data_IF_872851143125
#
_entry.id   IF_872851143125
#
_cell.length_a   1.000
_cell.length_b   1.000
_cell.length_c   1.000
_cell.angle_alpha   90.00
_cell.angle_beta   90.00
_cell.angle_gamma   90.00
#
_symmetry.space_group_name_H-M   'P 1'
#
loop_
_entity.id
_entity.type
_entity.pdbx_description
1 polymer ?
#
# COMPACT_ATOMS: atom_id res chain seq x y z
N UNK A 1 7.82 -3.15 23.09
CA UNK A 1 6.87 -2.49 23.35
C UNK A 1 6.29 -1.41 22.43
N UNK A 2 7.04 -0.81 21.39
CA UNK A 2 6.52 -0.24 20.34
C UNK A 2 5.67 -1.30 18.89
N UNK A 3 6.61 -2.92 18.95
CA UNK A 3 6.15 -3.78 18.34
C UNK A 3 4.48 -4.01 18.33
N UNK A 4 4.28 -4.28 20.25
CA UNK A 4 2.84 -4.53 20.99
C UNK A 4 2.01 -3.48 20.53
N UNK A 5 1.83 -2.08 20.91
CA UNK A 5 1.41 -0.96 20.21
C UNK A 5 1.01 -1.21 18.81
N UNK A 6 1.98 -0.93 17.96
CA UNK A 6 1.45 -1.21 16.79
C UNK A 6 0.76 -2.14 16.49
N UNK A 7 0.63 -3.40 17.08
CA UNK A 7 -0.24 -4.41 16.76
C UNK A 7 -1.59 -4.53 17.71
N UNK A 8 -1.62 -3.51 18.98
CA UNK A 8 -2.65 -2.59 19.57
C UNK A 8 -3.42 -1.99 18.01
N UNK A 9 -2.85 -1.13 17.82
CA UNK A 9 -3.25 0.28 16.65
C UNK A 9 -3.55 -0.77 15.28
N UNK A 10 -3.31 -1.36 14.67
CA UNK A 10 -3.75 -1.86 13.79
C UNK A 10 -5.10 -1.81 13.36
N UNK A 11 -5.65 -2.81 13.92
CA UNK A 11 -7.29 -2.98 14.31
C UNK A 11 -8.09 -1.26 14.26
N UNK A 12 -7.63 -0.26 14.98
CA UNK A 12 -7.99 0.78 15.27
C UNK A 12 -8.06 1.44 14.01
N UNK A 13 -7.06 1.29 13.00
CA UNK A 13 -6.02 1.89 12.19
C UNK A 13 -7.24 1.05 10.92
N UNK A 14 -7.04 0.53 10.77
CA UNK A 14 -8.33 0.16 10.01
C UNK A 14 -9.81 0.33 9.95
N UNK A 15 -9.96 0.20 11.29
CA UNK A 15 -11.40 0.53 11.44
C UNK A 15 -11.88 2.25 11.46
N UNK A 16 -10.54 2.93 11.81
CA UNK A 16 -10.91 4.37 11.84
C UNK A 16 -11.04 5.05 10.62
N UNK A 17 -10.06 4.42 9.65
CA UNK A 17 -10.00 5.05 8.46
C UNK A 17 -10.45 4.39 7.43
N UNK A 18 -10.96 3.15 7.54
CA UNK A 18 -11.72 2.21 6.15
C UNK A 18 -13.31 2.22 6.39
N UNK A 19 -13.54 2.46 7.52
CA UNK A 19 -14.92 3.06 7.49
C UNK A 19 -15.52 4.34 7.34
N UNK A 20 -15.15 5.47 7.01
CA UNK A 20 -15.30 6.77 6.78
C UNK A 20 -15.36 6.70 4.97
N UNK A 21 -13.92 6.20 5.14
CA UNK A 21 -13.71 5.80 3.51
C UNK A 21 -15.06 5.53 2.31
N UNK A 22 -15.28 4.24 2.79
CA UNK A 22 -16.41 3.65 2.78
C UNK A 22 -17.51 4.28 2.54
N UNK A 23 -17.84 4.44 3.59
CA UNK A 23 -19.11 5.68 4.34
C UNK A 23 -19.78 6.66 3.64
N UNK A 24 -18.48 7.64 2.92
CA UNK A 24 -18.33 8.46 2.13
C UNK A 24 -18.33 8.32 0.68
N UNK A 25 -18.14 6.94 -0.07
CA UNK A 25 -18.34 6.88 -1.48
C UNK A 25 -19.63 7.27 -1.83
N UNK A 26 -20.98 7.25 -0.99
CA UNK A 26 -22.03 7.41 -0.98
C UNK A 26 -22.86 7.39 -2.34
N UNK A 27 -24.30 7.15 -2.25
CA UNK A 27 -25.43 7.15 -3.29
C UNK A 27 -24.50 8.08 -4.54
N UNK A 28 -24.28 9.05 -4.81
CA UNK A 28 -24.15 10.18 -5.36
C UNK A 28 -23.35 10.29 -6.76
N UNK A 29 -22.38 9.08 -6.45
CA UNK A 29 -21.84 9.04 -7.78
C UNK A 29 -21.82 7.81 -8.71
N UNK A 30 -22.95 7.26 -8.63
CA UNK A 30 -23.61 6.32 -10.05
C UNK A 30 -22.76 5.26 -10.48
N UNK A 31 -22.62 5.68 -11.86
CA UNK A 31 -22.15 4.44 -12.67
C UNK A 31 -20.79 4.52 -12.88
N UNK A 32 -19.91 6.04 -12.72
CA UNK A 32 -19.00 7.08 -12.77
C UNK A 32 -18.20 6.25 -11.58
N UNK A 33 -18.91 5.87 -10.58
CA UNK A 33 -17.81 5.46 -9.16
C UNK A 33 -17.49 3.81 -9.43
N UNK A 34 -18.61 3.20 -9.90
CA UNK A 34 -18.91 1.88 -10.27
C UNK A 34 -17.38 1.54 -11.49
N UNK A 35 -17.26 2.53 -12.33
CA UNK A 35 -16.17 2.42 -13.29
C UNK A 35 -14.91 2.65 -12.64
N UNK A 36 -14.93 3.73 -11.95
CA UNK A 36 -13.80 4.31 -11.43
C UNK A 36 -13.30 2.93 -10.69
N UNK A 37 -13.76 2.57 -9.37
CA UNK A 37 -13.66 1.62 -8.70
C UNK A 37 -13.34 0.08 -9.43
N UNK A 38 -13.87 -0.03 -10.35
CA UNK A 38 -13.65 -1.51 -11.10
C UNK A 38 -12.32 -1.07 -11.66
N UNK A 39 -12.01 -0.23 -12.10
CA UNK A 39 -10.74 0.48 -12.82
C UNK A 39 -9.53 0.35 -11.71
N UNK A 40 -9.91 0.77 -10.96
CA UNK A 40 -8.79 1.10 -9.45
C UNK A 40 -7.87 -0.89 -9.48
N UNK A 41 -9.73 -1.20 -8.65
CA UNK A 41 -9.25 -2.62 -8.29
C UNK A 41 -8.46 -3.41 -9.29
N UNK A 42 -9.25 -3.88 -10.39
CA UNK A 42 -8.63 -4.09 -11.59
C UNK A 42 -7.30 -3.94 -11.70
N UNK A 43 -6.65 -2.61 -11.64
CA UNK A 43 -5.24 -2.10 -12.08
C UNK A 43 -4.43 -2.57 -10.55
N UNK A 44 -5.05 -2.68 -9.74
CA UNK A 44 -4.44 -3.23 -8.25
C UNK A 44 -4.13 -4.49 -8.32
N UNK A 45 -5.26 -5.43 -9.08
CA UNK A 45 -5.07 -6.76 -9.03
C UNK A 45 -4.19 -7.60 -10.15
N UNK A 46 -4.09 -6.26 -11.11
CA UNK A 46 -3.26 -6.34 -12.33
C UNK A 46 -1.65 -6.54 -12.02
N UNK A 47 -1.47 -5.37 -11.24
CA UNK A 47 -0.16 -4.92 -10.91
C UNK A 47 0.34 -6.27 -10.00
N UNK A 48 -0.42 -6.50 -8.79
CA UNK A 48 -0.07 -7.50 -7.63
C UNK A 48 0.32 -9.07 -8.32
N UNK A 49 -0.34 -9.17 -9.52
CA UNK A 49 -0.53 -10.52 -10.51
C UNK A 49 1.02 -10.37 -11.08
N UNK A 50 1.30 -9.03 -11.79
CA UNK A 50 2.62 -8.76 -12.96
C UNK A 50 3.64 -9.13 -11.66
N UNK A 51 3.54 -8.71 -10.32
CA UNK A 51 4.91 -8.74 -9.38
C UNK A 51 4.84 -9.86 -8.97
N UNK A 52 3.76 -10.64 -8.69
CA UNK A 52 4.18 -12.12 -8.29
C UNK A 52 4.64 -13.35 -9.15
N UNK A 53 4.39 -12.84 -10.39
CA UNK A 53 4.81 -13.71 -11.77
C UNK A 53 6.72 -13.41 -11.69
N UNK A 54 6.70 -11.88 -11.89
CA UNK A 54 8.45 -11.75 -12.07
C UNK A 54 8.73 -11.99 -10.66
N UNK A 55 8.81 -11.74 -9.39
CA UNK A 55 8.96 -12.14 -8.43
C UNK A 55 9.39 -13.47 -8.02
N UNK A 56 8.39 -14.78 -8.72
CA UNK A 56 8.20 -16.25 -8.63
C UNK A 56 9.69 -16.87 -9.84
N UNK A 57 9.46 -15.50 -11.14
CA UNK A 57 10.35 -16.39 -12.29
C UNK A 57 11.94 -15.71 -11.75
N UNK A 58 12.21 -14.70 -10.95
CA UNK A 58 13.62 -14.07 -11.01
C UNK A 58 14.05 -13.97 -9.66
N UNK A 59 12.99 -13.95 -8.69
CA UNK A 59 13.85 -14.01 -7.22
C UNK A 59 14.40 -15.27 -6.94
N UNK A 60 14.56 -16.62 -7.20
CA UNK A 60 14.89 -17.81 -6.95
C UNK A 60 16.13 -17.90 -7.39
N UNK A 61 16.58 -17.19 -8.61
CA UNK A 61 17.79 -16.63 -8.90
C UNK A 61 18.78 -15.73 -8.50
N UNK A 62 17.95 -14.60 -7.61
CA UNK A 62 18.74 -13.74 -6.91
C UNK A 62 19.23 -13.77 -5.61
N UNK A 63 18.02 -14.87 -4.97
CA UNK A 63 17.89 -15.23 -3.02
C UNK A 63 18.62 -16.41 -3.37
N UNK A 64 19.91 -16.29 -2.91
CA UNK A 64 20.32 -17.73 -2.48
C UNK A 64 19.67 -18.66 -1.23
N UNK A 65 19.07 -19.38 -1.95
CA UNK A 65 18.28 -20.46 -1.08
C UNK A 65 18.61 -20.60 0.49
N UNK A 66 18.31 -19.99 1.39
CA UNK A 66 17.82 -20.63 2.90
C UNK A 66 18.84 -21.04 3.58
N UNK A 67 20.16 -20.65 3.43
CA UNK A 67 21.11 -21.48 4.46
C UNK A 67 21.91 -20.86 5.21
N UNK A 68 21.60 -19.42 5.22
CA UNK A 68 22.39 -18.60 6.30
C UNK A 68 21.57 -18.24 7.48
N UNK A 69 20.29 -17.45 7.11
CA UNK A 69 19.33 -16.77 8.06
C UNK A 69 18.68 -17.49 8.99
N UNK A 70 18.28 -19.09 8.57
CA UNK A 70 17.95 -19.82 9.85
C UNK A 70 18.76 -20.43 10.68
N UNK A 71 19.99 -20.54 10.27
CA UNK A 71 20.92 -20.51 11.56
C UNK A 71 21.53 -19.94 12.46
N UNK A 72 21.55 -18.51 11.53
CA UNK A 72 22.38 -17.35 12.41
C UNK A 72 20.90 -16.84 13.10
N UNK A 73 19.55 -16.94 12.79
CA UNK A 73 18.34 -16.28 13.51
C UNK A 73 18.91 -16.93 14.72
N UNK A 74 18.93 -18.22 14.96
CA UNK A 74 18.59 -19.13 16.02
C UNK A 74 20.05 -18.96 17.85
N UNK A 75 21.08 -18.49 16.81
CA UNK A 75 22.08 -18.48 17.90
C UNK A 75 22.16 -16.78 18.60
N UNK A 76 21.47 -15.59 18.43
CA UNK A 76 22.16 -14.43 18.30
C UNK A 76 21.26 -13.53 18.90
N UNK A 77 19.92 -13.93 19.08
CA UNK A 77 18.62 -13.23 19.37
C UNK A 77 18.83 -12.68 20.98
N UNK A 78 18.97 -10.97 20.64
CA UNK A 78 18.75 -10.24 22.04
C UNK A 78 17.44 -10.56 22.63
N UNK A 79 17.38 -11.18 23.80
CA UNK A 79 16.11 -11.26 24.80
C UNK A 79 15.72 -9.63 25.24
N UNK A 80 15.06 -9.38 25.21
CA UNK A 80 14.18 -8.06 25.79
C UNK A 80 14.16 -8.44 27.52
N UNK A 81 15.10 -7.25 28.00
CA UNK A 81 14.79 -7.17 29.39
C UNK A 81 13.22 -7.36 30.50
N UNK A 82 12.14 -6.95 29.71
CA UNK A 82 11.43 -7.14 29.91
C UNK A 82 10.12 -7.06 29.21
N UNK A 83 9.21 -7.92 28.98
CA UNK A 83 8.30 -7.69 27.65
C UNK A 83 6.93 -7.27 28.86
N UNK A 84 6.38 -5.93 27.35
CA UNK A 84 5.04 -5.42 27.99
C UNK A 84 3.99 -6.53 26.87
N UNK A 85 2.83 -6.88 27.76
CA UNK A 85 1.82 -6.87 26.83
C UNK A 85 0.94 -6.17 26.10
N UNK A 86 0.77 -5.77 25.30
CA UNK A 86 -0.70 -4.73 25.08
C UNK A 86 -1.69 -5.95 23.43
N UNK A 87 -2.34 -6.84 23.70
CA UNK A 87 -3.22 -7.34 23.00
C UNK A 87 -4.18 -6.96 22.20
N UNK A 88 -4.09 -6.91 21.31
CA UNK A 88 -5.21 -6.13 20.03
C UNK A 88 -6.17 -6.41 20.59
N UNK A 89 -7.53 -5.34 20.48
CA UNK A 89 -9.07 -5.29 20.49
C UNK A 89 -9.61 -6.15 20.06
N UNK A 90 -9.21 -7.07 18.66
CA UNK A 90 -9.90 -7.26 17.87
C UNK A 90 -8.43 -7.67 16.75
N UNK A 91 -8.73 -9.01 15.82
CA UNK A 91 -8.36 -9.49 14.95
C UNK A 91 -8.19 -8.19 13.90
N UNK A 92 -7.42 -8.51 12.94
CA UNK A 92 -7.41 -7.82 11.79
C UNK A 92 -8.08 -8.18 10.49
N UNK A 93 -8.88 -9.32 10.77
CA UNK A 93 -9.60 -9.21 9.97
C UNK A 93 -11.44 -9.28 10.26
N UNK A 94 -11.65 -9.47 11.43
CA UNK A 94 -12.34 -8.98 12.17
C UNK A 94 -12.87 -7.12 11.73
N UNK A 95 -11.28 -6.48 12.34
CA UNK A 95 -12.04 -5.09 12.01
C UNK A 95 -12.04 -4.46 11.00
N UNK A 96 -11.82 -5.46 9.51
CA UNK A 96 -11.68 -5.39 8.08
C UNK A 96 -13.31 -5.77 7.53
N UNK A 97 -14.02 -6.47 8.42
CA UNK A 97 -15.30 -6.87 7.88
C UNK A 97 -16.33 -5.97 8.98
N UNK A 98 -15.93 -5.47 9.72
CA UNK A 98 -16.48 -4.74 10.83
C UNK A 98 -16.61 -3.48 10.10
N UNK A 99 -15.39 -2.60 9.53
CA UNK A 99 -15.24 -1.46 8.92
C UNK A 99 -15.71 -1.72 7.71
N UNK A 100 -15.96 -2.66 6.74
CA UNK A 100 -17.19 -2.73 5.79
C UNK A 100 -18.30 -2.96 6.08
N UNK A 101 -19.10 -3.83 7.17
CA UNK A 101 -20.31 -3.51 7.14
C UNK A 101 -20.88 -2.55 7.94
N UNK A 102 -20.00 -1.90 8.75
CA UNK A 102 -20.38 -0.48 9.20
C UNK A 102 -20.26 0.64 8.39
N UNK A 103 -19.41 0.62 7.27
CA UNK A 103 -19.40 1.76 5.97
C UNK A 103 -20.30 1.69 4.97
N UNK A 104 -20.72 0.27 4.56
CA UNK A 104 -21.24 0.35 3.42
C UNK A 104 -22.97 0.26 4.69
N UNK A 105 -23.18 -0.15 5.73
CA UNK A 105 -24.20 0.16 6.12
C UNK A 105 -24.72 1.68 6.69
N UNK A 106 -23.90 2.38 6.66
CA UNK A 106 -23.74 3.75 6.78
C UNK A 106 -23.83 4.63 5.58
N UNK A 107 -23.19 3.81 4.54
CA UNK A 107 -23.26 4.42 3.05
C UNK A 107 -25.37 4.09 2.55
N UNK A 108 -25.55 3.27 2.79
CA UNK A 108 -27.03 2.60 2.73
C UNK A 108 -28.33 3.68 3.65
N UNK A 109 -27.93 4.23 4.85
CA UNK A 109 -28.89 4.65 5.73
C UNK A 109 -29.12 6.03 6.04
N UNK A 110 -27.72 6.74 5.31
CA UNK A 110 -27.90 7.72 4.68
C UNK A 110 -28.60 8.59 6.30
N UNK A 111 -27.46 8.31 7.50
CA UNK A 111 -27.55 8.89 8.74
C UNK A 111 -26.21 9.69 9.62
N UNK A 112 -26.35 10.73 9.89
CA UNK A 112 -25.35 12.05 9.82
C UNK A 112 -24.98 11.78 11.25
N UNK A 113 -25.32 11.15 12.10
CA UNK A 113 -24.60 11.31 13.52
C UNK A 113 -23.53 10.24 13.67
N UNK A 114 -23.70 9.00 13.23
CA UNK A 114 -22.72 7.70 13.55
C UNK A 114 -21.49 8.13 12.28
N UNK A 115 -22.08 8.76 11.62
CA UNK A 115 -20.95 9.34 10.38
C UNK A 115 -19.79 10.37 10.89
N UNK A 116 -20.78 11.38 11.62
CA UNK A 116 -19.48 12.51 12.12
C UNK A 116 -18.78 11.91 13.24
N UNK A 117 -19.74 10.58 14.01
CA UNK A 117 -18.75 10.06 15.42
C UNK A 117 -17.60 9.23 14.44
N UNK A 118 -17.86 8.58 13.68
CA UNK A 118 -16.95 7.81 13.10
C UNK A 118 -15.46 9.22 12.01
N UNK A 119 -15.69 9.95 11.46
CA UNK A 119 -15.07 11.17 10.97
C UNK A 119 -14.36 11.66 12.09
N UNK A 120 -14.51 11.82 13.36
CA UNK A 120 -13.92 12.37 14.84
C UNK A 120 -13.53 10.96 15.10
N UNK A 121 -13.54 10.36 14.90
CA UNK A 121 -12.66 8.89 15.33
C UNK A 121 -11.91 8.74 14.14
N UNK A 122 -11.68 8.76 13.01
CA UNK A 122 -11.27 9.41 12.04
C UNK A 122 -9.57 10.18 12.51
N UNK A 123 -9.94 11.40 12.96
CA UNK A 123 -9.17 12.31 13.26
C UNK A 123 -8.50 12.12 14.54
N UNK A 124 -8.65 10.96 15.62
CA UNK A 124 -8.08 10.77 16.67
C UNK A 124 -7.15 9.77 16.58
N UNK A 125 -7.47 9.22 15.58
CA UNK A 125 -6.47 7.77 15.05
C UNK A 125 -5.35 8.96 13.61
N UNK A 126 -5.35 9.55 12.82
CA UNK A 126 -4.78 10.12 12.53
C UNK A 126 -3.55 11.09 13.21
N UNK A 127 -4.23 11.66 14.17
CA UNK A 127 -3.55 12.33 15.05
C UNK A 127 -2.66 11.29 15.93
N UNK A 128 -2.91 10.32 16.07
CA UNK A 128 -2.28 8.79 17.33
C UNK A 128 -1.14 8.48 16.07
N UNK A 129 -1.66 8.52 15.00
CA UNK A 129 -0.28 8.26 13.65
C UNK A 129 0.66 9.09 13.78
N UNK A 130 0.32 10.61 13.54
CA UNK A 130 1.39 11.84 13.37
C UNK A 130 1.82 11.74 14.63
N UNK A 131 1.34 11.66 15.86
CA UNK A 131 1.78 12.31 17.12
C UNK A 131 2.89 11.09 18.04
N UNK A 132 2.35 9.87 17.50
CA UNK A 132 3.14 8.63 18.08
C UNK A 132 3.79 7.61 17.04
N UNK A 133 3.04 7.10 16.40
CA UNK A 133 3.82 5.92 15.41
C UNK A 133 4.68 6.64 14.62
N UNK A 134 4.24 8.09 13.80
CA UNK A 134 5.72 8.41 13.02
C UNK A 134 6.87 8.62 13.39
N UNK A 135 6.46 9.68 14.79
CA UNK A 135 7.48 9.79 15.38
C UNK A 135 8.54 8.87 16.01
N UNK A 136 8.42 7.55 16.36
CA UNK A 136 8.92 6.64 17.02
C UNK A 136 9.30 5.39 16.08
N UNK A 137 8.60 5.72 14.99
CA UNK A 137 8.50 4.57 13.65
C UNK A 137 10.95 4.69 13.34
N UNK A 138 10.99 5.38 13.06
CA UNK A 138 12.82 5.48 12.98
C UNK A 138 13.32 4.75 13.86
N UNK A 139 12.99 5.10 15.03
CA UNK A 139 13.79 4.23 16.25
C UNK A 139 13.37 2.72 16.28
N UNK A 140 12.46 2.37 15.97
CA UNK A 140 11.99 1.15 15.75
C UNK A 140 12.72 0.31 14.82
N UNK A 141 12.90 1.00 13.64
CA UNK A 141 13.65 0.49 12.15
C UNK A 141 14.89 0.77 12.60
N UNK A 142 15.63 1.73 13.23
CA UNK A 142 16.72 1.77 14.11
C UNK A 142 17.17 0.39 14.81
N UNK A 143 16.86 0.45 15.26
CA UNK A 143 16.60 -1.24 16.78
C UNK A 143 16.38 -2.37 15.89
N UNK A 144 15.78 -2.29 14.71
CA UNK A 144 15.56 -3.59 14.22
C UNK A 144 17.22 -3.77 13.11
N UNK A 145 17.50 -2.96 12.37
CA UNK A 145 18.80 -2.73 11.78
C UNK A 145 19.79 -2.88 12.58
N UNK A 146 20.24 -2.58 14.24
CA UNK A 146 20.90 -2.75 15.11
C UNK A 146 21.15 -4.26 15.28
N UNK A 147 19.83 -4.97 15.60
CA UNK A 147 19.97 -6.23 15.70
C UNK A 147 20.02 -7.20 14.79
N UNK A 148 20.36 -6.65 13.74
CA UNK A 148 20.41 -7.58 12.49
C UNK A 148 21.90 -7.31 11.66
N UNK A 149 22.84 -6.20 12.33
CA UNK A 149 23.84 -5.74 12.31
C UNK A 149 24.77 -6.78 13.11
N UNK A 150 23.86 -6.82 14.71
CA UNK A 150 24.78 -7.21 15.57
C UNK A 150 24.82 -8.95 15.20
N UNK A 151 23.81 -9.41 14.82
CA UNK A 151 23.40 -10.61 14.11
C UNK A 151 24.39 -11.20 12.99
N UNK A 152 25.03 -9.86 12.03
CA UNK A 152 25.84 -10.01 10.97
C UNK A 152 25.51 -10.35 9.33
N UNK A 153 23.55 -10.05 9.63
CA UNK A 153 22.95 -10.56 8.16
C UNK A 153 22.82 -9.38 7.76
N UNK A 154 22.77 -7.79 7.72
CA UNK A 154 22.15 -6.83 7.51
C UNK A 154 22.96 -6.50 5.80
N UNK A 155 24.68 -7.11 5.45
CA UNK A 155 24.95 -6.77 4.20
C UNK A 155 24.78 -8.20 3.24
N UNK A 156 23.97 -8.96 3.78
CA UNK A 156 23.36 -10.27 2.79
C UNK A 156 21.82 -9.78 2.73
N UNK A 157 21.14 -9.45 3.08
CA UNK A 157 19.69 -8.83 2.71
C UNK A 157 20.23 -7.38 2.64
N UNK A 158 20.21 -6.67 2.50
CA UNK A 158 21.09 -5.55 1.92
C UNK A 158 20.86 -5.68 -0.03
N UNK A 159 21.25 -6.82 0.22
CA UNK A 159 22.15 -7.03 -1.51
C UNK A 159 20.96 -7.66 -1.95
N UNK A 160 20.13 -8.20 -1.51
CA UNK A 160 19.58 -8.74 -2.09
C UNK A 160 18.15 -7.97 -2.27
N UNK A 161 17.77 -7.20 -1.22
CA UNK A 161 17.01 -5.78 -1.30
C UNK A 161 17.26 -4.81 -2.41
N UNK A 162 18.61 -4.62 -2.86
CA UNK A 162 18.88 -3.13 -4.23
C UNK A 162 18.59 -4.38 -5.04
N UNK A 163 18.83 -5.57 -5.03
CA UNK A 163 18.07 -5.99 -6.57
C UNK A 163 17.08 -6.48 -6.52
N UNK A 164 16.26 -6.47 -5.30
CA UNK A 164 14.49 -6.96 -5.69
C UNK A 164 13.89 -5.37 -6.01
N UNK A 165 14.83 -4.26 -5.28
CA UNK A 165 14.01 -2.80 -5.47
C UNK A 165 14.45 -2.49 -7.00
N UNK A 166 15.83 -2.75 -7.54
CA UNK A 166 15.77 -2.30 -8.87
C UNK A 166 14.78 -3.62 -9.76
N UNK A 167 14.30 -4.41 -9.41
CA UNK A 167 13.00 -5.34 -10.09
C UNK A 167 12.08 -4.40 -10.08
N UNK A 168 11.61 -4.10 -9.13
CA UNK A 168 10.20 -3.62 -8.96
C UNK A 168 10.22 -2.22 -9.73
N UNK A 169 11.61 -1.16 -9.54
CA UNK A 169 11.84 -0.18 -10.18
C UNK A 169 11.37 -0.09 -12.05
N UNK A 170 11.83 -0.93 -12.13
CA UNK A 170 11.55 -1.63 -13.59
C UNK A 170 10.42 -2.48 -14.01
N UNK A 171 9.65 -2.71 -12.90
CA UNK A 171 8.17 -3.39 -12.87
C UNK A 171 7.29 -2.42 -13.28
N UNK A 172 7.97 -0.89 -11.76
CA UNK A 172 6.71 0.05 -12.01
C UNK A 172 6.51 0.93 -13.36
N UNK A 173 7.81 1.37 -13.83
CA UNK A 173 8.21 1.58 -15.09
C UNK A 173 7.20 1.35 -16.28
N UNK A 174 7.23 -0.37 -16.15
CA UNK A 174 6.24 -1.65 -17.06
C UNK A 174 5.03 -1.04 -16.93
N UNK A 175 4.06 -1.43 -15.55
CA UNK A 175 3.30 -1.05 -15.61
C UNK A 175 2.88 0.30 -15.90
N UNK A 176 3.53 1.42 -15.55
CA UNK A 176 3.51 2.89 -16.18
C UNK A 176 3.02 2.71 -17.45
N UNK A 177 3.74 2.43 -18.13
CA UNK A 177 3.75 2.50 -19.98
C UNK A 177 2.81 1.06 -20.37
N UNK A 178 2.16 0.31 -19.92
CA UNK A 178 1.44 -0.58 -19.87
C UNK A 178 -0.19 0.23 -19.96
N UNK A 179 -0.12 1.18 -18.76
CA UNK A 179 -1.54 1.84 -18.34
C UNK A 179 -1.73 3.07 -19.27
N UNK A 180 -0.25 3.65 -19.47
CA UNK A 180 -0.67 4.68 -20.43
C UNK A 180 -0.76 4.78 -22.09
N UNK A 181 -0.43 3.55 -22.54
CA UNK A 181 -0.68 2.70 -23.69
C UNK A 181 -2.15 2.43 -23.96
N UNK A 182 -2.79 2.12 -22.40
CA UNK A 182 -4.55 1.44 -22.74
C UNK A 182 -4.85 2.81 -22.98
N UNK A 183 -4.48 3.28 -22.14
CA UNK A 183 -5.61 5.40 -22.32
C UNK A 183 -5.37 5.53 -23.22
N UNK A 184 -4.03 5.62 -23.99
CA UNK A 184 -3.80 6.26 -25.18
C UNK A 184 -4.40 5.92 -26.36
N UNK A 185 -4.64 3.93 -26.39
CA UNK A 185 -5.23 3.55 -27.72
C UNK A 185 -7.22 4.06 -27.15
N UNK A 186 -7.60 3.94 -25.78
CA UNK A 186 -8.82 4.02 -25.59
C UNK A 186 -9.26 5.55 -25.85
N UNK A 187 -7.95 6.53 -25.65
CA UNK A 187 -8.52 8.02 -25.75
C UNK A 187 -7.83 8.13 -27.02
N UNK A 188 -7.52 7.94 -27.83
CA UNK A 188 -6.62 7.97 -29.74
C UNK A 188 -5.73 8.74 -29.42
N UNK A 189 -4.68 9.18 -28.18
CA UNK A 189 -3.70 10.19 -27.96
C UNK A 189 -2.47 9.00 -27.68
N UNK A 190 -1.56 10.08 -28.16
CA UNK A 190 -0.01 9.38 -27.98
C UNK A 190 0.44 9.17 -26.45
N UNK A 191 0.51 7.96 -26.51
CA UNK A 191 0.71 7.89 -24.61
C UNK A 191 1.76 7.99 -24.05
N UNK A 192 3.08 8.40 -25.09
CA UNK A 192 4.09 9.20 -24.64
C UNK A 192 3.70 10.27 -24.31
N UNK A 193 3.67 11.00 -25.11
CA UNK A 193 2.93 12.56 -24.59
C UNK A 193 1.88 12.41 -23.38
N UNK A 194 0.99 11.83 -23.09
CA UNK A 194 0.58 11.85 -21.96
C UNK A 194 1.40 11.58 -21.10
N UNK A 195 2.07 10.62 -20.75
CA UNK A 195 3.28 10.48 -20.17
C UNK A 195 3.74 11.53 -19.94
N UNK A 196 4.43 12.27 -20.49
CA UNK A 196 5.34 13.40 -20.63
C UNK A 196 4.73 14.26 -20.00
N UNK A 197 3.58 14.65 -19.96
CA UNK A 197 2.79 15.48 -19.65
C UNK A 197 2.70 15.62 -18.06
N UNK A 198 2.33 14.33 -18.00
CA UNK A 198 1.95 13.91 -16.34
C UNK A 198 3.31 14.19 -15.23
N UNK A 199 4.74 14.00 -16.07
CA UNK A 199 5.63 14.57 -15.16
C UNK A 199 6.04 14.89 -13.97
N UNK A 200 5.26 16.05 -14.09
CA UNK A 200 5.22 16.85 -12.99
C UNK A 200 4.29 16.59 -11.81
N UNK A 201 3.71 15.69 -11.56
CA UNK A 201 3.16 15.21 -10.91
C UNK A 201 3.57 13.85 -10.39
N UNK A 202 4.10 13.19 -11.54
CA UNK A 202 5.09 12.03 -10.93
C UNK A 202 6.34 12.41 -9.71
N UNK A 203 7.19 13.37 -10.03
CA UNK A 203 8.08 13.87 -9.44
C UNK A 203 7.78 14.57 -8.52
N UNK A 204 5.99 15.13 -8.00
CA UNK A 204 5.60 15.47 -6.63
C UNK A 204 5.57 14.62 -6.02
N UNK A 205 5.37 13.38 -6.92
CA UNK A 205 4.98 12.33 -5.84
C UNK A 205 6.08 11.63 -4.95
N UNK A 206 6.87 11.38 -6.18
CA UNK A 206 8.05 11.16 -5.33
C UNK A 206 8.70 11.78 -4.25
N UNK A 207 8.69 13.02 -4.77
CA UNK A 207 9.13 14.07 -3.66
C UNK A 207 8.55 13.79 -1.94
N UNK A 208 7.05 13.94 -2.59
CA UNK A 208 6.10 14.23 -1.10
C UNK A 208 5.59 12.63 -0.60
N UNK A 209 5.85 11.89 -1.25
CA UNK A 209 5.54 10.38 -1.36
C UNK A 209 3.97 10.11 -0.46
N UNK A 210 3.12 11.36 -1.33
CA UNK A 210 1.58 11.52 -0.41
C UNK A 210 0.92 11.61 -1.98
N UNK A 211 -0.16 10.71 -2.17
CA UNK A 211 -0.76 10.31 -3.02
C UNK A 211 -1.84 12.03 -3.04
N UNK A 212 -2.29 12.42 -1.59
CA UNK A 212 -3.54 12.95 -1.54
C UNK A 212 -2.85 15.06 -1.77
N UNK A 213 -1.19 14.72 -1.18
CA UNK A 213 -0.54 16.28 -1.53
C UNK A 213 -0.45 16.59 -3.05
N UNK A 214 -0.32 15.34 -4.04
CA UNK A 214 -0.09 15.35 -5.45
C UNK A 214 -1.48 15.50 -5.91
N UNK A 215 -2.73 15.84 -5.36
CA UNK A 215 -3.66 15.93 -6.31
C UNK A 215 -3.86 16.84 -7.50
N UNK A 216 -3.41 18.36 -6.27
CA UNK A 216 -3.15 19.31 -7.55
C UNK A 216 -2.67 19.74 -8.14
N UNK A 217 -1.54 18.79 -8.44
CA UNK A 217 -0.29 18.52 -9.47
C UNK A 217 -1.01 17.98 -10.55
N UNK A 218 -1.83 16.58 -10.23
CA UNK A 218 -2.29 15.95 -11.10
C UNK A 218 -3.41 16.46 -11.81
N UNK A 219 -4.31 17.22 -11.12
CA UNK A 219 -5.49 17.53 -11.63
C UNK A 219 -5.12 18.78 -12.77
N UNK A 220 -4.28 19.71 -12.86
CA UNK A 220 -3.42 20.60 -13.62
C UNK A 220 -2.90 19.59 -14.39
N UNK A 221 -2.41 18.66 -14.39
CA UNK A 221 -1.36 18.00 -15.69
C UNK A 221 -2.55 17.45 -16.65
N UNK A 222 -4.00 16.58 -15.86
CA UNK A 222 -5.18 16.12 -16.84
C UNK A 222 -5.62 16.69 -17.29
N UNK A 223 -5.58 18.06 -16.95
CA UNK A 223 -6.85 19.41 -17.46
C UNK A 223 -5.99 19.78 -19.35
N UNK A 224 -4.47 19.59 -18.94
CA UNK A 224 -3.72 19.88 -20.20
C UNK A 224 -3.89 18.43 -21.17
N UNK A 225 -4.62 17.62 -20.70
CA UNK A 225 -4.42 16.61 -21.50
C UNK A 225 -5.66 16.39 -22.34
N UNK A 226 -6.92 17.47 -21.82
CA UNK A 226 -8.07 17.48 -21.83
C UNK A 226 -8.89 16.61 -21.46
N UNK A 227 -8.65 15.99 -20.53
CA UNK A 227 -9.97 15.64 -18.88
C UNK A 227 -10.76 16.38 -18.83
N UNK A 228 -12.07 16.49 -18.98
CA UNK A 228 -12.60 17.22 -18.01
C UNK A 228 -12.61 17.48 -16.43
N UNK A 229 -13.21 19.07 -15.91
CA UNK A 229 -13.09 19.18 -14.37
C UNK A 229 -13.99 17.93 -13.64
N UNK A 230 -15.13 18.38 -14.38
CA UNK A 230 -16.15 16.92 -13.64
C UNK A 230 -15.37 15.88 -13.43
N UNK A 231 -14.54 15.22 -14.51
CA UNK A 231 -14.50 13.59 -14.53
C UNK A 231 -12.69 13.60 -13.42
N UNK A 232 -11.87 14.70 -13.76
CA UNK A 232 -10.94 15.01 -13.12
C UNK A 232 -10.97 15.17 -11.85
N UNK A 233 -12.14 15.88 -11.38
CA UNK A 233 -12.21 16.52 -10.17
C UNK A 233 -13.31 15.59 -9.42
N UNK A 234 -13.30 14.28 -9.69
CA UNK A 234 -14.18 13.11 -9.00
C UNK A 234 -12.59 12.41 -9.06
N UNK A 235 -12.56 12.09 -10.33
CA UNK A 235 -11.88 10.41 -10.66
C UNK A 235 -10.29 10.54 -9.18
N UNK A 236 -9.74 11.74 -9.26
CA UNK A 236 -8.04 11.91 -9.14
C UNK A 236 -8.21 11.72 -7.68
N UNK A 237 -8.93 12.45 -6.75
CA UNK A 237 -9.27 12.62 -5.38
C UNK A 237 -9.11 11.32 -5.02
N UNK A 238 -10.39 10.31 -5.46
CA UNK A 238 -11.04 9.31 -5.05
C UNK A 238 -10.14 8.55 -5.64
N UNK A 239 -8.94 8.19 -6.80
CA UNK A 239 -8.35 7.22 -6.95
C UNK A 239 -6.86 7.86 -6.35
N UNK A 240 -6.22 8.70 -5.46
CA UNK A 240 -5.40 8.73 -5.04
C UNK A 240 -5.61 8.01 -3.14
N UNK A 241 -7.09 7.44 -2.96
CA UNK A 241 -7.24 6.86 -1.83
C UNK A 241 -7.50 5.22 -2.41
N UNK A 242 -8.02 4.50 -3.44
CA UNK A 242 -8.69 3.57 -3.66
C UNK A 242 -7.41 2.72 -4.94
N UNK A 243 -6.91 3.24 -5.54
CA UNK A 243 -5.47 3.07 -6.49
C UNK A 243 -4.58 3.12 -6.04
N UNK A 244 -4.32 1.63 -5.63
CA UNK A 244 -3.06 1.43 -5.01
C UNK A 244 -2.15 0.35 -5.54
N UNK A 245 -2.34 0.45 -7.38
CA UNK A 245 -1.63 -0.29 -8.12
C UNK A 245 -0.03 -0.33 -7.97
N UNK A 246 0.79 0.80 -7.86
CA UNK A 246 1.78 0.76 -7.54
C UNK A 246 2.28 0.40 -6.10
N UNK A 247 2.03 0.24 -5.16
CA UNK A 247 1.87 0.05 -3.74
C UNK A 247 1.93 -1.59 -3.57
N UNK A 248 0.54 -2.26 -4.43
CA UNK A 248 0.18 -3.42 -4.20
C UNK A 248 1.48 -4.26 -5.03
N UNK A 249 2.08 -4.05 -6.03
CA UNK A 249 3.59 -4.28 -7.13
C UNK A 249 4.57 -4.31 -5.99
N UNK A 250 4.94 -3.30 -5.09
CA UNK A 250 6.31 -3.35 -4.12
C UNK A 250 5.87 -4.17 -3.19
N UNK A 251 4.43 -4.25 -2.61
CA UNK A 251 4.01 -5.06 -0.82
C UNK A 251 4.14 -6.43 -1.78
N UNK A 252 3.40 -6.54 -2.74
CA UNK A 252 3.74 -8.66 -3.26
C UNK A 252 5.29 -8.85 -3.62
N UNK A 253 6.13 -7.69 -3.84
CA UNK A 253 7.49 -8.07 -4.29
C UNK A 253 8.46 -8.32 -3.05
N UNK A 254 8.12 -7.41 -2.18
CA UNK A 254 8.65 -7.36 -1.39
C UNK A 254 8.22 -8.57 0.02
N UNK A 255 7.41 -8.75 -0.09
CA UNK A 255 6.80 -10.25 0.82
C UNK A 255 6.89 -11.26 -0.02
N UNK A 256 6.78 -11.55 -1.02
CA UNK A 256 7.22 -12.79 -1.59
C UNK A 256 9.07 -13.07 -1.56
N UNK A 257 9.79 -11.79 -1.61
CA UNK A 257 11.37 -11.91 -1.59
C UNK A 257 11.66 -12.25 0.15
N UNK A 258 10.59 -12.22 1.04
CA UNK A 258 11.00 -12.32 2.49
C UNK A 258 10.37 -13.48 2.51
N UNK A 259 9.59 -14.07 2.29
CA UNK A 259 9.09 -15.51 2.27
C UNK A 259 10.24 -16.73 1.50
N UNK A 260 10.69 -16.25 0.44
CA UNK A 260 11.52 -16.84 0.20
C UNK A 260 13.35 -16.96 0.82
N UNK A 261 13.35 -16.00 1.51
CA UNK A 261 14.14 -15.87 2.48
C UNK A 261 14.65 -16.32 3.50
N UNK A 262 13.18 -16.36 3.67
CA UNK A 262 12.66 -17.42 5.06
C UNK A 262 12.19 -18.89 4.99
N UNK A 263 12.72 -19.25 3.85
CA UNK A 263 12.23 -21.08 3.33
C UNK A 263 10.65 -20.75 3.17
N UNK A 264 9.74 -19.64 3.39
CA UNK A 264 8.12 -20.39 3.95
C UNK A 264 7.84 -20.64 2.31
N UNK A 265 6.95 -21.58 3.02
CA UNK A 265 5.97 -22.28 1.62
C UNK A 265 4.53 -21.00 0.89
N UNK A 266 5.21 -20.45 -0.18
CA UNK A 266 3.89 -19.72 -0.93
C UNK A 266 3.60 -20.68 -2.15
N UNK A 267 2.34 -20.06 -2.33
CA UNK A 267 1.65 -20.43 -3.40
C UNK A 267 0.59 -19.38 -4.16
N UNK A 268 0.26 -19.54 -4.94
CA UNK A 268 -0.57 -18.86 -6.22
C UNK A 268 -1.60 -18.56 -5.42
N UNK A 269 -2.81 -19.65 -5.07
CA UNK A 269 -3.51 -19.18 -4.18
C UNK A 269 -3.80 -18.33 -2.78
N UNK A 270 -2.75 -18.33 -2.43
CA UNK A 270 -2.01 -17.22 -1.17
C UNK A 270 -2.09 -16.07 -1.31
N UNK A 271 -0.73 -16.05 -2.34
CA UNK A 271 -0.58 -14.77 -2.75
C UNK A 271 -1.91 -13.81 -3.98
N UNK A 272 -2.67 -14.66 -4.43
CA UNK A 272 -3.64 -14.57 -4.95
C UNK A 272 -4.81 -13.52 -3.77
N UNK A 273 -4.89 -14.02 -3.18
CA UNK A 273 -5.92 -14.67 -2.05
C UNK A 273 -5.12 -12.52 -0.95
N UNK A 274 -3.94 -12.95 -1.09
CA UNK A 274 -3.41 -11.46 -0.23
C UNK A 274 -3.02 -10.26 -1.46
N UNK A 275 -3.44 -10.01 -2.63
CA UNK A 275 -3.51 -8.93 -3.41
C UNK A 275 -5.00 -8.76 -3.52
#
# INVERSE_FOLDING_TARGET
IFSQFLGFAIPLIILGLVTPAISDIGKTAGKMLIVTVAIAYGSTVFAGLVSYLTGAALFPGMIQSGSSLQEVASAAELSPYFTVTIPPLMGVMTALVLAFTLGLGLAALDRQTLKDALHDFEQVIIKTINSAIIPLLPLYIFGIFLNMTYVGEVFSILTVFIKIIGVIFALHIAVLLIQYSIAGIVARKNPFKMLMTMLPAYFTALGTQSSAATIPVTLAQARKMGVSDEVSGFVIPLCATIHLSGSMLKIVACALALMMMQGMEYDFAMIFGFI
#
